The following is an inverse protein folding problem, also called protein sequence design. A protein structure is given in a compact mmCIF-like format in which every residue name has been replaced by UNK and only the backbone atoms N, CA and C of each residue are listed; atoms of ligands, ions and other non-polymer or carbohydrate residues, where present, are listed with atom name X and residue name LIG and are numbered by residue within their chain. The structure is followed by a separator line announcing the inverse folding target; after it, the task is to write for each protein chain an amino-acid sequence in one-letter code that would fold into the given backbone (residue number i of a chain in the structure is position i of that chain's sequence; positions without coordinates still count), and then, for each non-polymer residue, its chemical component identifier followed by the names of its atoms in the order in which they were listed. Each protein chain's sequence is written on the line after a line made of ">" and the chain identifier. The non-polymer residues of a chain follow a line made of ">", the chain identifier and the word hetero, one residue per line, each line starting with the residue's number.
data_IF_975036557420
#
_entry.id   IF_975036557420
#
_cell.length_a   1.000
_cell.length_b   1.000
_cell.length_c   1.000
_cell.angle_alpha   90.00
_cell.angle_beta   90.00
_cell.angle_gamma   90.00
#
_symmetry.space_group_name_H-M   'P 1'
#
loop_
_entity.id
_entity.type
_entity.pdbx_description
1 polymer ?
#
# COMPACT_ATOMS: atom_id res chain seq x y z
N UNK A 1 -28.19 -0.59 82.16
CA UNK A 1 -27.75 -0.41 81.27
C UNK A 1 -28.53 -1.27 80.12
N UNK A 2 -28.29 -0.93 78.82
CA UNK A 2 -28.95 -1.21 77.78
C UNK A 2 -27.80 -2.22 77.50
N UNK A 3 -27.82 -3.91 77.56
CA UNK A 3 -26.78 -4.79 77.02
C UNK A 3 -27.13 -4.68 75.95
N UNK A 4 -26.67 -4.76 74.39
CA UNK A 4 -26.70 -4.89 72.88
C UNK A 4 -25.73 -6.07 72.58
N UNK A 5 -26.46 -7.01 71.56
CA UNK A 5 -25.89 -7.87 70.74
C UNK A 5 -25.42 -7.93 69.57
N UNK A 6 -24.43 -8.20 69.09
CA UNK A 6 -24.76 -8.36 67.73
C UNK A 6 -23.76 -9.03 66.48
N UNK A 7 -24.60 -9.43 65.44
CA UNK A 7 -23.32 -10.52 64.54
C UNK A 7 -23.20 -9.78 63.50
N UNK A 8 -22.24 -10.65 62.88
CA UNK A 8 -21.65 -10.13 60.97
C UNK A 8 -21.56 -11.29 60.20
N UNK A 9 -22.29 -10.80 58.83
CA UNK A 9 -22.24 -11.92 57.60
C UNK A 9 -21.80 -11.19 56.71
N UNK A 10 -21.41 -12.31 55.93
CA UNK A 10 -20.89 -11.28 54.48
C UNK A 10 -21.94 -11.85 53.65
N UNK A 11 -22.13 -10.86 52.43
CA UNK A 11 -22.42 -10.77 51.26
C UNK A 11 -21.65 -10.77 49.70
N UNK A 12 -21.34 -11.86 48.99
CA UNK A 12 -20.63 -12.06 47.89
C UNK A 12 -21.60 -12.13 47.28
N UNK A 13 -20.76 -10.82 46.09
CA UNK A 13 -21.67 -10.59 44.35
C UNK A 13 -20.67 -11.19 43.99
N UNK A 14 -21.08 -12.64 42.96
CA UNK A 14 -20.18 -13.00 42.01
C UNK A 14 -20.88 -12.35 40.90
N UNK A 15 -19.52 -11.75 40.13
CA UNK A 15 -19.52 -11.03 38.61
C UNK A 15 -20.35 -12.57 37.83
N UNK A 16 -20.79 -11.86 36.54
CA UNK A 16 -21.19 -12.28 35.66
C UNK A 16 -20.39 -11.48 34.34
N UNK A 17 -20.11 -12.48 33.49
CA UNK A 17 -19.61 -12.25 32.35
C UNK A 17 -20.42 -10.83 31.28
N UNK A 18 -19.88 -9.60 31.24
CA UNK A 18 -20.57 -8.88 30.10
C UNK A 18 -19.67 -8.94 29.00
N UNK A 19 -20.54 -8.40 27.59
CA UNK A 19 -19.54 -8.57 26.64
C UNK A 19 -18.45 -7.41 26.03
N UNK A 20 -17.56 -7.46 25.72
CA UNK A 20 -16.51 -6.30 25.41
C UNK A 20 -17.62 -5.17 24.72
N UNK A 21 -17.06 -4.30 24.61
CA UNK A 21 -17.80 -2.54 23.37
C UNK A 21 -16.94 -2.25 22.98
N UNK A 22 -16.88 -1.41 21.89
CA UNK A 22 -16.64 -0.78 21.33
C UNK A 22 -16.92 0.63 21.35
N UNK A 23 -15.98 0.88 22.25
CA UNK A 23 -15.83 2.51 23.30
C UNK A 23 -15.44 3.48 22.44
N UNK A 24 -14.49 3.07 21.34
CA UNK A 24 -13.84 4.58 20.33
C UNK A 24 -13.83 3.77 18.69
N UNK A 25 -14.29 4.39 18.04
CA UNK A 25 -13.78 3.89 16.28
C UNK A 25 -12.38 4.05 15.93
N UNK A 26 -11.89 3.15 15.25
CA UNK A 26 -10.29 3.20 14.74
C UNK A 26 -10.17 4.60 13.30
N UNK A 27 -9.83 4.86 13.92
CA UNK A 27 -9.22 6.07 12.36
C UNK A 27 -8.79 5.67 11.24
N UNK A 28 -9.24 5.98 10.00
CA UNK A 28 -8.59 5.79 8.78
C UNK A 28 -7.36 6.51 8.72
N UNK A 29 -6.74 5.34 7.88
CA UNK A 29 -4.95 5.77 7.67
C UNK A 29 -4.72 5.77 6.48
N UNK A 30 -3.46 6.72 6.46
CA UNK A 30 -3.05 6.54 4.70
C UNK A 30 -1.49 6.59 4.61
N UNK A 31 -0.88 6.20 3.71
CA UNK A 31 0.47 5.96 3.31
C UNK A 31 0.68 5.64 2.52
N UNK A 32 1.65 6.49 2.22
CA UNK A 32 2.73 6.21 0.37
C UNK A 32 3.23 5.27 0.44
N UNK A 33 2.81 4.50 -0.78
CA UNK A 33 3.86 3.32 -1.17
C UNK A 33 5.55 3.45 -0.97
N UNK A 34 5.93 2.40 -0.64
CA UNK A 34 7.37 2.41 -0.40
C UNK A 34 7.51 3.36 1.16
N UNK A 35 6.85 3.94 1.32
CA UNK A 35 7.42 4.26 2.95
C UNK A 35 6.90 2.98 4.10
N UNK A 36 7.59 2.98 4.92
CA UNK A 36 7.36 2.10 6.46
C UNK A 36 5.62 2.71 7.17
N UNK A 37 4.45 1.50 7.13
CA UNK A 37 3.32 2.04 7.95
C UNK A 37 4.15 1.61 9.91
N UNK A 38 3.35 2.17 10.40
CA UNK A 38 3.85 1.80 11.86
C UNK A 38 2.72 2.39 12.65
N UNK A 39 1.57 1.94 12.73
CA UNK A 39 0.35 2.25 13.41
C UNK A 39 -0.37 1.76 14.46
N UNK A 40 -0.34 1.93 15.63
CA UNK A 40 -0.96 1.15 16.58
C UNK A 40 -2.20 1.45 16.97
N UNK A 41 -2.98 0.65 16.93
CA UNK A 41 -4.23 1.16 17.52
C UNK A 41 -4.99 1.21 19.23
N UNK A 42 -5.69 2.12 19.23
CA UNK A 42 -5.59 3.18 20.65
C UNK A 42 -6.22 1.70 21.68
N UNK A 43 -5.45 1.98 22.72
CA UNK A 43 -5.80 1.11 23.86
C UNK A 43 -7.36 1.42 24.39
N UNK A 44 -7.60 2.43 24.14
CA UNK A 44 -9.07 2.91 24.24
C UNK A 44 -9.84 2.56 23.10
N UNK A 45 -9.78 1.83 22.00
CA UNK A 45 -10.72 1.47 21.06
C UNK A 45 -11.87 0.71 21.83
N UNK A 46 -11.32 -0.51 22.60
CA UNK A 46 -11.98 -1.07 22.88
C UNK A 46 -11.90 -1.58 24.43
N UNK A 47 -13.32 -1.87 25.23
CA UNK A 47 -13.52 -1.10 26.66
C UNK A 47 -14.38 -2.88 27.16
N UNK A 48 -14.13 -3.25 28.35
CA UNK A 48 -15.16 -4.08 29.22
C UNK A 48 -15.19 -3.61 30.26
N UNK A 49 -16.46 -3.94 30.85
CA UNK A 49 -16.75 -3.73 31.95
C UNK A 49 -16.25 -4.66 33.62
N UNK A 50 -15.56 -5.92 33.14
CA UNK A 50 -15.31 -6.68 34.07
C UNK A 50 -13.79 -6.74 34.51
N UNK A 51 -13.86 -6.15 35.90
CA UNK A 51 -12.23 -5.76 35.82
C UNK A 51 -10.77 -6.50 36.21
N UNK A 52 -11.78 -7.80 36.03
CA UNK A 52 -10.63 -8.71 35.65
C UNK A 52 -9.93 -9.59 34.36
N UNK A 53 -10.96 -9.05 33.39
CA UNK A 53 -11.14 -9.38 31.55
C UNK A 53 -9.75 -8.37 31.09
N UNK A 54 -9.16 -9.51 30.55
CA UNK A 54 -7.77 -9.18 29.67
C UNK A 54 -8.72 -9.33 28.09
N UNK A 55 -8.37 -8.49 27.40
CA UNK A 55 -9.10 -8.17 26.10
C UNK A 55 -7.87 -8.85 25.11
N UNK A 56 -8.15 -10.30 24.59
CA UNK A 56 -7.30 -10.24 23.23
C UNK A 56 -7.46 -9.99 21.67
N UNK A 57 -6.58 -9.94 21.01
CA UNK A 57 -6.41 -9.01 19.86
C UNK A 57 -6.34 -9.70 18.69
N UNK A 58 -7.04 -9.59 17.05
CA UNK A 58 -6.70 -10.15 16.10
C UNK A 58 -7.14 -9.28 15.40
N UNK A 59 -6.68 -9.23 13.74
CA UNK A 59 -7.05 -8.66 12.58
C UNK A 59 -6.98 -9.18 11.37
N UNK A 60 -7.72 -8.93 10.64
CA UNK A 60 -7.87 -9.57 9.21
C UNK A 60 -8.88 -8.34 8.09
N UNK A 61 -8.56 -9.05 6.80
CA UNK A 61 -9.22 -7.65 6.09
C UNK A 61 -11.13 -8.22 6.55
N UNK A 62 -11.98 -6.80 5.95
CA UNK A 62 -13.35 -6.76 6.14
C UNK A 62 -14.46 -8.01 5.98
N UNK A 63 -13.71 -8.77 5.16
CA UNK A 63 -14.37 -9.85 4.67
C UNK A 63 -13.89 -11.27 5.26
N UNK A 64 -13.28 -10.95 6.27
CA UNK A 64 -12.85 -11.78 7.07
C UNK A 64 -11.34 -12.87 6.64
N UNK A 65 -10.72 -12.35 5.57
CA UNK A 65 -9.94 -13.20 4.75
C UNK A 65 -8.42 -12.43 5.58
N UNK A 66 -7.08 -13.19 5.59
CA UNK A 66 -6.05 -12.56 5.86
C UNK A 66 -5.85 -11.42 5.11
N UNK A 67 -5.09 -11.10 6.22
CA UNK A 67 -4.06 -9.21 5.81
C UNK A 67 -3.33 -9.50 4.54
N UNK A 68 -3.20 -8.46 3.43
CA UNK A 68 -2.20 -9.09 2.84
C UNK A 68 -0.69 -9.11 2.76
N UNK A 69 -0.07 -9.80 2.27
CA UNK A 69 1.36 -10.34 2.23
C UNK A 69 2.43 -8.83 2.76
N UNK A 70 2.00 -8.05 2.69
CA UNK A 70 2.67 -6.21 2.98
C UNK A 70 2.40 -5.96 4.28
N UNK A 71 1.24 -6.48 5.28
CA UNK A 71 0.82 -5.68 5.65
C UNK A 71 0.55 -7.02 7.12
N UNK A 72 1.19 -6.37 8.00
CA UNK A 72 1.36 -7.43 9.68
C UNK A 72 0.29 -7.14 10.59
N UNK A 73 -0.43 -7.84 11.58
CA UNK A 73 -0.35 -7.11 13.29
C UNK A 73 -0.05 -7.71 13.78
N UNK A 74 0.59 -7.27 15.38
CA UNK A 74 1.19 -7.67 16.29
C UNK A 74 0.01 -7.90 17.47
N UNK A 75 -0.28 -8.43 17.94
CA UNK A 75 -1.73 -8.95 18.52
C UNK A 75 -0.89 -8.49 19.97
N UNK A 76 -0.17 -8.74 20.51
CA UNK A 76 0.12 -8.03 21.91
C UNK A 76 0.75 -6.43 21.68
N UNK A 77 1.05 -5.86 20.88
CA UNK A 77 1.14 -4.39 20.54
C UNK A 77 0.42 -4.09 20.07
N UNK A 78 -0.88 -4.61 19.61
CA UNK A 78 -1.71 -3.98 18.36
C UNK A 78 -1.21 -3.41 17.46
N UNK A 79 -0.40 -3.05 16.64
CA UNK A 79 0.61 -2.54 16.21
C UNK A 79 0.47 -3.11 14.24
N UNK A 80 0.22 -2.61 13.57
CA UNK A 80 -0.07 -2.72 12.60
C UNK A 80 1.19 -2.18 11.84
N UNK A 81 2.49 -2.85 11.05
CA UNK A 81 3.37 -2.61 10.14
C UNK A 81 3.31 -3.13 8.75
N UNK A 82 4.33 -2.55 8.28
CA UNK A 82 4.86 -3.25 6.69
C UNK A 82 4.71 -2.03 5.88
N UNK A 83 5.25 -2.42 4.55
CA UNK A 83 5.80 -1.50 3.51
C UNK A 83 4.97 -1.56 2.27
N UNK A 84 3.81 -1.03 1.85
CA UNK A 84 3.57 -1.01 0.58
C UNK A 84 4.45 -1.06 -0.46
N UNK A 85 4.00 -1.45 -1.85
CA UNK A 85 4.78 -1.43 -3.05
C UNK A 85 3.16 -0.72 -3.79
N UNK A 86 4.10 -0.37 -5.31
CA UNK A 86 3.08 -0.01 -6.55
C UNK A 86 1.98 -0.93 -6.34
N UNK A 87 2.52 -2.26 -6.32
CA UNK A 87 1.20 -2.35 -6.56
C UNK A 87 0.25 -2.92 -6.01
N UNK A 88 0.51 -2.24 -4.39
CA UNK A 88 -0.62 -1.98 -3.33
C UNK A 88 -0.82 -0.85 -3.41
N UNK A 89 -0.74 0.15 -4.17
CA UNK A 89 -1.65 1.26 -4.20
C UNK A 89 -3.59 1.36 -4.31
N UNK A 90 -4.00 1.86 -3.80
CA UNK A 90 -5.42 1.70 -3.50
C UNK A 90 -5.75 1.39 -1.95
N UNK A 91 -7.08 1.27 -2.13
CA UNK A 91 -7.71 1.07 -0.24
C UNK A 91 -7.87 -0.27 -0.38
N UNK A 92 -7.54 -0.52 1.00
CA UNK A 92 -8.24 -2.26 1.66
C UNK A 92 -8.65 -1.27 2.98
N UNK A 93 -10.17 -2.50 3.16
CA UNK A 93 -10.96 -2.03 4.65
C UNK A 93 -10.49 -3.39 5.83
N UNK A 94 -9.43 -2.96 7.19
CA UNK A 94 -9.34 -3.96 8.12
C UNK A 94 -9.80 -3.97 8.88
N UNK A 95 -10.35 -5.19 9.78
CA UNK A 95 -11.53 -5.55 10.72
C UNK A 95 -10.29 -5.34 11.80
N UNK A 96 -10.43 -5.18 12.77
CA UNK A 96 -9.96 -5.36 14.20
C UNK A 96 -10.96 -5.83 15.31
N UNK A 97 -10.46 -7.21 15.54
CA UNK A 97 -11.36 -8.01 16.88
C UNK A 97 -10.61 -7.79 18.21
N UNK A 98 -11.63 -7.43 19.37
CA UNK A 98 -11.17 -7.63 20.53
C UNK A 98 -12.06 -9.00 21.11
N UNK A 99 -11.42 -10.14 21.89
CA UNK A 99 -12.26 -11.47 22.61
C UNK A 99 -11.87 -11.11 24.10
N UNK A 100 -13.04 -11.15 24.67
CA UNK A 100 -12.48 -11.63 26.79
C UNK A 100 -12.10 -12.85 26.78
N UNK A 101 -12.01 -12.71 28.20
CA UNK A 101 -11.65 -14.32 28.76
C UNK A 101 -12.84 -15.25 28.53
N UNK A 102 -14.26 -14.85 27.77
CA UNK A 102 -15.05 -15.86 28.10
C UNK A 102 -15.41 -15.83 26.67
N UNK A 103 -14.40 -15.41 25.81
CA UNK A 103 -15.19 -15.54 24.00
C UNK A 103 -16.02 -15.18 23.24
N UNK A 104 -16.20 -13.71 24.29
CA UNK A 104 -17.34 -12.96 23.55
C UNK A 104 -16.27 -11.48 22.97
N UNK A 105 -17.05 -11.54 21.37
CA UNK A 105 -16.26 -10.80 20.55
C UNK A 105 -17.02 -9.26 20.23
N UNK A 106 -16.09 -8.15 20.21
CA UNK A 106 -16.30 -6.92 19.55
C UNK A 106 -15.27 -6.89 18.16
N UNK A 107 -15.70 -6.09 17.25
CA UNK A 107 -14.88 -5.90 16.16
C UNK A 107 -15.64 -4.29 15.86
N UNK A 108 -14.10 -3.73 15.03
CA UNK A 108 -14.61 -2.32 14.58
C UNK A 108 -13.69 -2.16 13.01
N UNK A 109 -13.89 -1.97 12.51
CA UNK A 109 -13.27 -1.35 10.81
C UNK A 109 -13.10 -0.12 10.44
N UNK A 110 -12.27 -0.34 9.79
CA UNK A 110 -11.49 1.27 9.46
C UNK A 110 -10.35 0.57 7.96
N UNK A 111 -10.38 2.16 7.17
CA UNK A 111 -9.74 1.71 5.61
C UNK A 111 -7.72 2.43 6.14
N UNK A 112 -7.49 1.48 5.41
CA UNK A 112 -6.11 2.18 5.45
C UNK A 112 -5.53 1.97 3.49
N UNK A 113 -5.33 3.68 3.18
CA UNK A 113 -5.18 3.72 1.59
C UNK A 113 -3.84 3.73 1.48
N UNK A 114 -3.23 3.52 0.38
CA UNK A 114 -2.19 3.50 0.10
C UNK A 114 -2.02 4.41 -1.47
N UNK A 115 -1.16 5.67 -0.94
CA UNK A 115 -1.39 6.41 -2.00
C UNK A 115 -0.31 6.26 -2.65
N UNK A 116 -0.34 6.43 -4.10
CA UNK A 116 0.75 6.45 -5.43
C UNK A 116 1.79 7.67 -5.37
N UNK A 117 3.22 7.24 -5.36
CA UNK A 117 3.81 8.28 -5.71
C UNK A 117 4.71 8.07 -6.88
N UNK A 118 5.13 9.58 -7.39
CA UNK A 118 5.54 9.17 -8.45
C UNK A 118 6.90 7.94 -8.86
N UNK A 119 6.96 7.05 -9.29
CA UNK A 119 8.16 6.61 -9.74
C UNK A 119 8.57 6.79 -11.03
N UNK A 120 10.08 7.07 -11.65
CA UNK A 120 10.83 7.22 -12.72
C UNK A 120 10.57 5.99 -13.41
N UNK A 121 10.33 6.40 -14.93
CA UNK A 121 10.27 5.52 -16.10
C UNK A 121 11.46 4.67 -15.84
N UNK A 122 11.42 3.39 -16.98
CA UNK A 122 12.45 2.31 -16.94
C UNK A 122 12.70 2.07 -17.99
N UNK A 123 14.04 1.39 -18.58
CA UNK A 123 14.28 0.88 -19.71
C UNK A 123 13.94 -0.50 -19.39
N UNK A 124 12.93 -1.19 -19.71
CA UNK A 124 12.24 -2.49 -19.87
C UNK A 124 13.13 -3.42 -20.95
N UNK A 125 13.25 -2.85 -22.19
CA UNK A 125 13.86 -3.68 -22.62
C UNK A 125 14.73 -3.08 -23.90
N UNK A 126 16.28 -3.44 -24.51
CA UNK A 126 17.23 -2.24 -24.86
C UNK A 126 16.75 -2.26 -26.43
N UNK A 127 16.83 -0.73 -27.08
CA UNK A 127 16.49 -1.25 -28.81
C UNK A 127 18.11 -1.58 -29.00
N UNK A 128 17.56 -2.30 -30.28
CA UNK A 128 18.73 -3.18 -31.24
C UNK A 128 19.00 -2.02 -32.10
N UNK A 129 20.71 -2.70 -32.20
CA UNK A 129 21.43 -1.71 -33.47
C UNK A 129 20.73 -1.52 -34.62
N UNK A 130 20.57 -0.51 -35.42
CA UNK A 130 20.47 -0.61 -36.68
C UNK A 130 21.11 -0.27 -37.56
N UNK A 131 20.91 -0.65 -39.20
CA UNK A 131 21.76 -0.45 -39.83
C UNK A 131 20.78 0.01 -41.63
N UNK A 132 21.57 1.09 -42.01
CA UNK A 132 21.21 1.31 -43.54
C UNK A 132 22.25 1.91 -44.27
N UNK A 133 22.08 1.11 -45.59
CA UNK A 133 22.74 1.80 -46.75
C UNK A 133 22.76 3.49 -46.72
N UNK A 134 23.74 3.99 -47.31
CA UNK A 134 23.34 5.33 -47.96
C UNK A 134 22.19 5.43 -49.02
N UNK A 135 21.82 6.69 -49.37
CA UNK A 135 20.98 6.30 -50.22
C UNK A 135 19.84 5.86 -50.08
N UNK A 136 19.43 4.80 -48.91
CA UNK A 136 17.96 4.16 -49.17
C UNK A 136 17.50 4.75 -47.43
N UNK A 137 16.25 5.03 -47.57
CA UNK A 137 15.44 5.41 -46.46
C UNK A 137 15.48 4.38 -45.63
N UNK A 138 15.42 4.74 -43.94
CA UNK A 138 15.66 4.32 -42.89
C UNK A 138 13.89 4.69 -42.25
N UNK A 139 13.37 3.39 -42.01
CA UNK A 139 11.91 3.28 -41.51
C UNK A 139 11.90 2.51 -40.14
N UNK A 140 12.32 3.02 -39.01
CA UNK A 140 12.72 2.31 -37.91
C UNK A 140 11.46 2.68 -36.90
N UNK A 141 10.68 1.77 -35.76
CA UNK A 141 9.73 2.54 -34.99
C UNK A 141 10.42 1.64 -33.79
N UNK A 142 10.90 2.20 -32.73
CA UNK A 142 11.09 1.52 -31.59
C UNK A 142 10.23 1.10 -30.83
N UNK A 143 10.13 -0.21 -30.91
CA UNK A 143 9.03 -0.71 -29.88
C UNK A 143 8.37 -0.17 -28.99
N UNK A 144 6.94 -0.60 -28.54
CA UNK A 144 6.15 0.30 -27.59
C UNK A 144 6.66 -0.54 -25.89
N UNK A 145 7.51 -1.27 -26.06
CA UNK A 145 7.52 -2.05 -24.38
C UNK A 145 9.46 -1.75 -24.20
N UNK A 146 10.10 -0.77 -24.81
CA UNK A 146 11.04 -0.52 -24.84
C UNK A 146 11.52 0.03 -23.13
N UNK A 147 9.98 1.10 -22.91
CA UNK A 147 10.35 1.88 -21.79
C UNK A 147 9.35 1.40 -21.20
N UNK A 148 8.67 1.23 -20.04
CA UNK A 148 8.13 0.86 -18.51
C UNK A 148 7.75 1.91 -17.69
N UNK A 149 6.92 2.05 -17.21
CA UNK A 149 6.06 3.01 -15.92
C UNK A 149 5.11 1.85 -15.03
N UNK A 150 5.96 1.95 -14.04
CA UNK A 150 4.81 1.12 -12.99
C UNK A 150 4.05 1.64 -12.41
N UNK A 151 3.63 3.40 -12.26
CA UNK A 151 2.43 4.06 -12.05
C UNK A 151 1.38 3.89 -13.13
N UNK A 152 0.29 3.18 -12.33
CA UNK A 152 -1.12 3.29 -13.04
C UNK A 152 -1.63 4.30 -13.63
N UNK A 153 -1.85 4.64 -14.94
CA UNK A 153 -2.16 5.95 -15.31
C UNK A 153 -1.18 6.97 -16.34
N UNK A 154 0.08 6.66 -15.82
CA UNK A 154 1.44 7.32 -16.61
C UNK A 154 1.33 7.19 -17.86
N UNK A 155 1.82 7.72 -18.62
CA UNK A 155 1.80 7.93 -19.99
C UNK A 155 3.26 8.84 -20.24
N UNK A 156 4.06 7.55 -20.82
CA UNK A 156 5.32 8.19 -21.48
C UNK A 156 5.59 9.65 -22.82
N UNK A 157 6.20 10.83 -22.44
CA UNK A 157 6.68 11.20 -23.60
C UNK A 157 7.93 10.64 -24.19
N UNK A 158 8.48 11.15 -25.44
CA UNK A 158 9.37 10.45 -26.32
C UNK A 158 9.82 11.80 -26.66
N UNK A 159 11.52 11.64 -26.91
CA UNK A 159 12.50 11.98 -27.49
C UNK A 159 13.73 11.44 -28.00
N UNK A 160 14.34 11.90 -28.84
CA UNK A 160 15.68 11.34 -29.68
C UNK A 160 16.56 12.82 -29.46
N UNK A 161 18.15 12.60 -29.01
CA UNK A 161 18.92 12.85 -29.19
C UNK A 161 19.85 11.98 -29.75
N UNK A 162 21.36 12.75 -29.81
CA UNK A 162 22.49 12.06 -30.16
C UNK A 162 22.85 11.61 -28.20
N UNK A 163 24.18 10.80 -28.94
CA UNK A 163 24.20 10.04 -27.09
C UNK A 163 25.26 11.48 -26.26
N UNK A 164 25.64 12.69 -27.00
CA UNK A 164 26.51 13.41 -26.26
C UNK A 164 25.04 14.37 -25.99
N UNK A 165 24.03 14.33 -26.19
CA UNK A 165 22.79 15.63 -26.01
C UNK A 165 22.45 16.42 -27.19
N UNK A 166 22.94 16.30 -28.15
CA UNK A 166 23.35 17.38 -29.28
C UNK A 166 21.63 16.48 -30.06
N UNK A 167 21.35 17.88 -31.36
CA UNK A 167 20.27 17.30 -32.16
C UNK A 167 21.07 16.22 -33.14
N UNK A 168 19.66 15.22 -33.27
CA UNK A 168 19.77 14.61 -34.77
C UNK A 168 20.12 15.43 -35.55
N UNK A 169 21.63 14.20 -36.81
CA UNK A 169 21.79 14.90 -37.93
C UNK A 169 20.32 15.38 -38.82
N UNK A 170 20.81 16.28 -39.90
CA UNK A 170 19.57 16.73 -40.89
C UNK A 170 19.20 15.93 -41.03
N UNK A 171 19.79 14.59 -41.59
CA UNK A 171 18.85 13.46 -42.50
C UNK A 171 18.54 12.45 -41.93
N UNK A 172 18.29 12.24 -40.18
CA UNK A 172 17.53 12.09 -39.29
C UNK A 172 16.68 12.75 -38.33
N UNK A 173 15.30 11.81 -39.02
CA UNK A 173 13.94 12.78 -37.72
C UNK A 173 13.71 11.53 -37.35
N UNK A 174 13.33 12.09 -35.63
CA UNK A 174 12.32 10.90 -35.10
C UNK A 174 10.90 11.70 -34.86
N UNK A 175 9.73 10.72 -34.95
CA UNK A 175 8.37 11.12 -34.95
C UNK A 175 8.27 10.97 -33.39
N UNK A 176 7.91 11.74 -32.31
CA UNK A 176 7.47 11.37 -30.81
C UNK A 176 6.24 10.87 -30.47
N UNK A 177 5.21 10.80 -31.53
CA UNK A 177 4.07 9.95 -31.25
C UNK A 177 3.98 8.53 -31.65
N UNK A 178 4.57 8.68 -32.80
CA UNK A 178 4.48 7.15 -34.02
C UNK A 178 5.89 6.44 -33.31
N UNK A 179 7.01 6.78 -32.27
CA UNK A 179 8.24 6.47 -32.24
C UNK A 179 9.20 6.21 -33.77
N UNK A 180 8.81 6.72 -34.37
CA UNK A 180 9.62 6.39 -35.78
C UNK A 180 10.53 7.36 -36.08
N UNK A 181 12.09 6.58 -36.19
CA UNK A 181 13.06 7.49 -36.80
C UNK A 181 12.93 7.13 -38.20
N UNK A 182 13.19 7.94 -38.73
CA UNK A 182 13.22 7.96 -40.30
C UNK A 182 13.94 9.31 -41.28
N UNK A 183 14.80 8.93 -42.16
CA UNK A 183 15.20 9.63 -43.10
C UNK A 183 16.09 9.00 -44.33
N UNK A 184 17.03 9.59 -44.97
CA UNK A 184 17.80 9.20 -46.06
C UNK A 184 19.48 9.32 -45.81
N UNK A 185 20.42 8.53 -45.07
CA UNK A 185 21.46 9.44 -45.38
C UNK A 185 22.43 9.16 -46.49
N UNK A 186 23.26 10.28 -46.88
CA UNK A 186 23.92 10.08 -48.17
C UNK A 186 25.32 10.24 -48.34
N UNK A 187 25.98 9.82 -49.09
CA UNK A 187 27.69 9.34 -48.96
C UNK A 187 28.34 10.37 -47.61
N UNK A 188 28.13 11.62 -47.75
CA UNK A 188 28.45 12.55 -46.56
C UNK A 188 28.13 12.23 -45.15
N UNK A 189 27.67 10.95 -45.10
CA UNK A 189 26.80 10.37 -43.39
C UNK A 189 27.36 9.26 -43.00
N UNK A 190 28.50 8.52 -44.48
CA UNK A 190 29.20 7.06 -43.92
C UNK A 190 30.57 7.94 -43.17
#
# INVERSE_FOLDING_TARGET
>A
SAATVSDTFSITVANTNDDPTLANAIADQSIDEDSALSYTVPANTFADVDADDSLTYAATLSDGSALPSWLSFNTSTRVFSGTPLNANVGAITVKVTATDGSAATVSDTFSITVANTNDDPTLANAIADQSVNEDSALSYTVPANTFADVDAGDSLTYAATLSDGSALPSWLSFNTSTRVFSGTPLNANV
#
